data_IF_600482972856
#
_entry.id   IF_600482972856
#
_cell.length_a   1.000
_cell.length_b   1.000
_cell.length_c   1.000
_cell.angle_alpha   90.00
_cell.angle_beta   90.00
_cell.angle_gamma   90.00
#
_symmetry.space_group_name_H-M   'P 1'
#
loop_
_entity.id
_entity.type
_entity.pdbx_description
1 polymer ?
#
# COMPACT_ATOMS: atom_id res chain seq x y z
N UNK A 1 -14.37 12.70 -7.52
CA UNK A 1 -12.61 13.62 -7.28
C UNK A 1 -12.35 12.41 -5.88
N UNK A 2 -12.89 12.10 -4.94
CA UNK A 2 -12.97 11.02 -4.04
C UNK A 2 -12.69 9.69 -4.93
N UNK A 3 -13.46 9.76 -6.26
CA UNK A 3 -12.92 8.94 -7.23
C UNK A 3 -11.84 8.90 -7.96
N UNK A 4 -10.67 9.83 -8.02
CA UNK A 4 -9.35 9.83 -8.38
C UNK A 4 -8.78 9.23 -7.80
N UNK A 5 -8.50 9.77 -6.16
CA UNK A 5 -7.62 9.11 -4.45
C UNK A 5 -8.06 7.49 -4.88
N UNK A 6 -9.71 7.10 -4.77
CA UNK A 6 -9.91 5.63 -4.90
C UNK A 6 -9.75 5.16 -6.09
N UNK A 7 -9.71 5.74 -7.24
CA UNK A 7 -9.15 5.47 -8.34
C UNK A 7 -7.68 5.35 -8.78
N UNK A 8 -6.50 5.85 -8.04
CA UNK A 8 -5.48 5.62 -7.94
C UNK A 8 -5.50 3.95 -6.91
N UNK A 9 -5.60 4.49 -5.84
CA UNK A 9 -5.97 3.22 -4.90
C UNK A 9 -6.97 2.12 -5.85
N UNK A 10 -7.89 2.23 -6.08
CA UNK A 10 -8.21 1.42 -6.58
C UNK A 10 -7.69 0.10 -7.86
N UNK A 11 -6.97 1.31 -8.90
CA UNK A 11 -5.85 0.78 -10.22
C UNK A 11 -4.76 -0.01 -9.31
N UNK A 12 -4.12 0.74 -8.51
CA UNK A 12 -2.70 0.21 -7.69
C UNK A 12 -3.75 -1.47 -6.94
N UNK A 13 -4.66 -1.14 -5.85
CA UNK A 13 -5.30 -2.15 -5.14
C UNK A 13 -6.02 -3.19 -6.33
N UNK A 14 -6.13 -3.18 -7.60
CA UNK A 14 -7.19 -4.00 -8.64
C UNK A 14 -6.23 -5.12 -8.93
N UNK A 15 -4.93 -4.35 -9.36
CA UNK A 15 -3.38 -5.25 -9.83
C UNK A 15 -3.11 -5.41 -8.53
N UNK A 16 -2.92 -4.82 -7.54
CA UNK A 16 -2.55 -5.40 -6.24
C UNK A 16 -3.62 -6.63 -5.51
N UNK A 17 -4.89 -6.41 -5.69
CA UNK A 17 -5.44 -7.72 -4.87
C UNK A 17 -5.44 -8.94 -5.98
N UNK A 18 -5.01 -8.60 -7.57
CA UNK A 18 -4.95 -9.52 -8.24
C UNK A 18 -3.80 -10.59 -7.93
N UNK A 19 -2.81 -10.19 -7.61
CA UNK A 19 -1.80 -10.58 -7.09
C UNK A 19 -1.64 -11.13 -5.55
N UNK A 20 -2.43 -10.51 -4.77
CA UNK A 20 -1.83 -10.24 -3.62
C UNK A 20 -3.19 -11.76 -3.19
N UNK A 21 -4.39 -11.95 -3.42
CA UNK A 21 -5.33 -12.92 -3.76
C UNK A 21 -4.77 -14.22 -3.80
N UNK A 22 -3.79 -14.24 -4.87
CA UNK A 22 -2.79 -15.39 -5.67
C UNK A 22 -1.29 -15.13 -4.57
N UNK A 23 -0.93 -14.47 -3.72
CA UNK A 23 0.25 -14.51 -2.96
C UNK A 23 0.07 -14.29 -1.70
N UNK A 24 -0.84 -14.30 -1.09
CA UNK A 24 -1.07 -14.38 0.27
C UNK A 24 -1.54 -13.48 1.15
N UNK A 25 -1.42 -11.98 0.70
CA UNK A 25 -1.30 -10.36 1.00
C UNK A 25 -2.91 -10.17 1.13
N UNK A 26 -4.08 -10.23 0.74
CA UNK A 26 -5.33 -10.24 0.07
C UNK A 26 -6.36 -9.90 1.66
N UNK A 27 -5.64 -10.42 2.87
CA UNK A 27 -6.75 -10.41 4.06
C UNK A 27 -5.75 -9.17 4.37
N UNK A 28 -4.69 -8.27 4.52
CA UNK A 28 -4.10 -7.43 4.84
C UNK A 28 -4.79 -6.00 5.12
N UNK A 29 -5.49 -5.97 3.91
CA UNK A 29 -6.09 -4.92 3.44
C UNK A 29 -8.20 -5.09 4.48
N UNK A 30 -8.40 -6.08 4.79
CA UNK A 30 -9.42 -6.45 5.19
C UNK A 30 -9.79 -5.79 6.47
N UNK A 31 -11.05 -4.68 6.48
CA UNK A 31 -11.43 -4.08 7.79
C UNK A 31 -11.97 -4.48 8.59
N UNK A 32 -11.73 -5.84 9.02
CA UNK A 32 -12.37 -7.08 9.94
C UNK A 32 -13.42 -6.32 11.38
N UNK A 33 -12.20 -4.98 11.77
CA UNK A 33 -12.69 -4.52 13.18
C UNK A 33 -13.60 -2.87 12.71
N UNK A 34 -14.24 -3.07 11.75
CA UNK A 34 -14.88 -1.61 11.10
C UNK A 34 -15.97 -1.24 12.32
N UNK A 35 -16.29 -1.62 13.00
CA UNK A 35 -17.14 -1.25 14.40
C UNK A 35 -16.78 -0.90 15.53
N UNK A 36 -15.21 -1.33 15.70
CA UNK A 36 -14.91 -0.30 16.65
C UNK A 36 -13.63 1.33 16.10
N UNK A 37 -13.48 1.21 14.42
CA UNK A 37 -12.99 1.85 14.20
C UNK A 37 -13.91 3.32 13.91
N UNK A 38 -15.65 2.95 13.74
CA UNK A 38 -16.03 3.76 14.18
C UNK A 38 -16.60 4.56 15.41
N UNK A 39 -16.40 3.45 16.57
CA UNK A 39 -16.29 4.27 17.64
C UNK A 39 -15.18 5.11 17.80
N UNK A 40 -14.16 4.94 17.24
CA UNK A 40 -13.12 5.69 17.17
C UNK A 40 -12.74 6.98 16.52
N UNK A 41 -14.21 7.25 15.94
CA UNK A 41 -14.17 8.45 15.33
C UNK A 41 -13.16 8.45 13.86
N UNK A 42 -12.64 7.21 13.40
CA UNK A 42 -11.72 6.50 12.58
C UNK A 42 -12.73 6.30 10.87
N UNK A 43 -12.23 7.20 10.10
CA UNK A 43 -12.92 6.81 8.78
C UNK A 43 -12.59 5.51 8.20
N UNK A 44 -13.03 4.85 7.47
CA UNK A 44 -12.60 3.63 6.63
C UNK A 44 -11.09 3.97 5.67
N UNK A 45 -11.03 4.89 4.86
CA UNK A 45 -9.93 5.79 4.15
C UNK A 45 -8.72 5.89 5.02
N UNK A 46 -9.07 6.52 6.34
CA UNK A 46 -7.74 6.78 6.93
C UNK A 46 -7.20 5.40 7.88
N UNK A 47 -8.45 4.25 8.14
CA UNK A 47 -7.09 2.86 8.46
C UNK A 47 -7.07 2.55 7.14
N UNK A 48 -6.89 2.40 6.19
CA UNK A 48 -6.92 1.98 4.61
C UNK A 48 -5.44 2.80 4.27
N UNK A 49 -5.55 3.58 4.67
CA UNK A 49 -4.24 4.54 3.98
C UNK A 49 -3.29 4.17 5.19
N UNK A 50 -3.47 4.30 6.62
CA UNK A 50 -2.47 3.92 7.44
C UNK A 50 -2.16 2.66 7.14
N UNK A 51 -2.77 1.48 7.34
CA UNK A 51 -2.20 0.13 6.57
C UNK A 51 -1.14 0.20 5.35
N UNK A 52 -1.52 0.75 4.36
CA UNK A 52 -0.38 1.18 3.49
C UNK A 52 0.92 1.67 3.55
N UNK A 53 0.75 2.47 4.38
CA UNK A 53 1.70 3.39 4.98
C UNK A 53 2.35 2.11 6.15
N UNK A 54 1.78 1.32 6.72
CA UNK A 54 2.60 0.26 7.53
C UNK A 54 3.44 -0.88 6.67
N UNK A 55 2.82 -0.88 5.44
CA UNK A 55 3.56 -2.50 4.51
C UNK A 55 4.46 -1.41 4.08
N UNK A 56 4.30 -0.07 2.89
CA UNK A 56 5.32 0.33 1.97
C UNK A 56 5.66 1.39 2.27
N UNK A 57 5.81 1.51 3.50
CA UNK A 57 6.45 3.25 3.70
C UNK A 57 5.48 4.18 4.21
N UNK A 58 6.39 5.68 4.34
CA UNK A 58 5.67 6.46 4.96
C UNK A 58 5.52 7.47 3.50
N UNK A 59 4.44 8.38 3.93
CA UNK A 59 3.60 9.13 2.76
C UNK A 59 5.33 10.08 2.02
N UNK A 60 4.73 10.04 0.68
CA UNK A 60 6.50 10.95 0.06
C UNK A 60 6.14 12.24 -0.42
N UNK A 61 6.68 13.10 -0.20
CA UNK A 61 6.39 14.70 -0.95
C UNK A 61 5.83 14.64 -1.91
N UNK A 62 6.60 13.52 -2.88
CA UNK A 62 5.91 13.19 -4.50
C UNK A 62 4.15 13.29 -4.70
N UNK A 63 3.80 11.93 -3.49
CA UNK A 63 2.75 11.76 -3.31
C UNK A 63 1.82 13.14 -2.88
N UNK A 64 2.24 13.68 -1.78
CA UNK A 64 1.83 15.03 -1.65
C UNK A 64 1.63 15.66 -2.47
N UNK A 65 2.45 16.27 -3.13
CA UNK A 65 2.19 17.69 -4.38
C UNK A 65 1.54 17.30 -5.26
N UNK A 66 0.80 16.37 -5.74
CA UNK A 66 -0.36 15.54 -6.49
C UNK A 66 -1.15 15.42 -5.66
N UNK A 67 -1.35 15.93 -4.32
CA UNK A 67 -2.95 15.89 -4.23
C UNK A 67 -3.36 16.95 -3.85
N UNK A 68 -3.92 17.93 -4.97
CA UNK A 68 -4.32 19.64 -4.40
C UNK A 68 -5.16 19.74 -3.74
N UNK A 69 -5.92 18.87 -3.21
CA UNK A 69 -6.49 19.08 -1.61
C UNK A 69 -5.86 19.07 -0.65
N UNK A 70 -5.81 20.29 0.18
CA UNK A 70 -5.18 20.50 1.38
C UNK A 70 -5.44 19.69 2.74
N UNK A 71 -6.78 19.68 2.88
CA UNK A 71 -7.17 17.93 4.31
C UNK A 71 -6.46 17.00 3.72
N UNK A 72 -6.47 17.03 2.46
CA UNK A 72 -6.15 15.50 2.27
C UNK A 72 -4.64 15.26 2.49
N UNK A 73 -4.12 16.22 2.43
CA UNK A 73 -2.23 16.24 2.36
C UNK A 73 -2.40 15.99 3.82
N UNK A 74 -3.03 16.57 5.06
CA UNK A 74 -3.16 16.66 6.07
C UNK A 74 -3.50 15.06 6.37
N UNK A 75 -4.66 14.51 6.17
CA UNK A 75 -4.85 13.44 6.81
C UNK A 75 -3.82 12.42 5.95
N UNK A 76 -3.28 12.33 4.92
CA UNK A 76 -1.80 11.30 4.35
C UNK A 76 -0.73 11.40 5.40
N UNK A 77 -0.69 12.76 5.85
CA UNK A 77 0.74 13.05 7.06
C UNK A 77 0.28 12.54 8.84
N UNK A 78 -0.75 12.38 8.69
CA UNK A 78 -1.53 12.03 9.87
C UNK A 78 -1.65 10.06 10.01
N UNK A 79 -2.42 9.52 8.94
CA UNK A 79 -2.00 8.82 8.45
C UNK A 79 -0.36 7.67 8.36
N UNK A 80 0.22 8.69 7.96
CA UNK A 80 1.58 8.21 7.92
C UNK A 80 2.37 8.45 9.05
N UNK A 81 2.31 9.52 10.12
CA UNK A 81 2.38 9.31 11.79
C UNK A 81 2.10 8.15 12.56
N UNK A 82 0.94 7.91 12.16
CA UNK A 82 -0.06 6.95 12.86
C UNK A 82 0.69 5.19 12.49
N UNK A 83 0.85 5.35 11.13
CA UNK A 83 1.78 3.72 10.99
C UNK A 83 3.06 3.48 11.64
N UNK A 84 4.09 4.76 11.56
CA UNK A 84 5.10 5.19 11.96
C UNK A 84 5.23 4.40 13.88
N UNK A 85 3.91 4.94 14.62
CA UNK A 85 3.68 4.76 15.55
C UNK A 85 3.15 3.14 15.96
N UNK A 86 2.19 2.33 14.71
CA UNK A 86 2.28 1.26 14.88
C UNK A 86 3.45 0.21 14.98
N UNK A 87 4.15 0.70 13.62
CA UNK A 87 5.43 -0.38 13.56
C UNK A 87 6.30 -0.36 14.72
N UNK A 88 6.02 0.63 15.55
CA UNK A 88 6.80 0.49 16.68
C UNK A 88 6.94 -0.94 17.21
N UNK A 89 4.88 -1.25 16.96
CA UNK A 89 4.49 -2.34 18.42
C UNK A 89 4.47 -3.54 17.30
N UNK A 90 4.61 -3.36 16.19
CA UNK A 90 4.30 -4.77 14.58
C UNK A 90 5.21 -4.11 13.88
N UNK A 91 6.52 -4.40 13.79
CA UNK A 91 7.75 -3.93 12.89
C UNK A 91 7.18 -5.07 11.66
N UNK A 92 6.63 -6.52 11.92
CA UNK A 92 6.60 -7.57 10.98
C UNK A 92 5.41 -6.84 9.91
N UNK A 93 4.55 -5.60 10.29
CA UNK A 93 4.03 -5.53 9.14
C UNK A 93 4.51 -4.88 7.50
N UNK A 94 5.94 -4.89 8.29
CA UNK A 94 6.57 -4.41 6.57
C UNK A 94 6.38 -5.26 5.75
N UNK A 95 6.08 -4.46 4.47
CA UNK A 95 6.33 -5.39 3.32
C UNK A 95 7.30 -6.57 3.24
N UNK A 96 8.59 -5.95 3.26
CA UNK A 96 9.40 -6.50 2.99
C UNK A 96 10.05 -7.62 4.82
N UNK A 97 9.34 -7.76 5.45
CA UNK A 97 8.88 -8.68 6.23
C UNK A 97 8.17 -9.81 6.07
N UNK A 98 6.74 -9.39 5.67
CA UNK A 98 5.79 -10.26 5.52
C UNK A 98 5.66 -11.10 3.99
N UNK A 99 6.49 -10.73 3.43
CA UNK A 99 6.70 -10.82 1.78
C UNK A 99 7.72 -11.72 1.66
N UNK A 100 8.69 -12.00 2.85
CA UNK A 100 10.10 -13.28 2.58
C UNK A 100 9.97 -14.00 1.80
N UNK A 101 8.80 -14.94 2.61
CA UNK A 101 8.60 -16.27 1.73
C UNK A 101 7.89 -16.30 0.39
N UNK A 102 7.66 -14.56 -0.31
CA UNK A 102 7.97 -14.86 -1.73
C UNK A 102 8.98 -14.89 -2.52
N UNK A 103 10.25 -14.54 -1.99
CA UNK A 103 11.35 -14.49 -2.53
C UNK A 103 11.69 -13.33 -2.82
N UNK A 104 12.79 -13.07 -3.49
CA UNK A 104 13.42 -11.29 -3.42
C UNK A 104 12.98 -11.33 -4.90
N UNK A 105 12.53 -12.08 -5.97
CA UNK A 105 12.44 -11.34 -7.12
C UNK A 105 11.08 -11.14 -7.08
N UNK A 106 9.86 -11.65 -6.84
CA UNK A 106 8.77 -11.48 -6.47
C UNK A 106 8.44 -10.28 -5.32
N UNK A 107 9.37 -10.12 -4.33
CA UNK A 107 9.34 -8.96 -3.48
C UNK A 107 9.93 -7.25 -4.36
N UNK A 108 11.05 -7.88 -5.25
CA UNK A 108 11.32 -6.44 -6.09
C UNK A 108 10.35 -6.47 -6.57
N UNK A 109 9.11 -7.31 -7.84
CA UNK A 109 8.30 -6.77 -9.04
C UNK A 109 7.04 -6.30 -7.42
N UNK A 110 6.71 -6.81 -6.90
CA UNK A 110 5.45 -6.38 -6.16
C UNK A 110 5.88 -4.60 -5.83
N UNK A 111 7.18 -4.84 -4.88
CA UNK A 111 7.58 -3.32 -4.52
C UNK A 111 7.51 -2.44 -5.38
N UNK A 112 7.94 -2.50 -6.53
CA UNK A 112 8.06 -1.55 -7.40
C UNK A 112 6.38 -1.48 -7.99
N UNK A 113 5.48 -2.07 -8.02
CA UNK A 113 3.89 -2.11 -8.56
C UNK A 113 3.47 -1.33 -7.23
N UNK A 114 4.20 -1.61 -6.11
CA UNK A 114 3.31 -0.76 -4.88
C UNK A 114 4.00 0.29 -4.43
N UNK A 115 4.51 0.66 -5.14
CA UNK A 115 5.38 2.04 -4.84
C UNK A 115 4.61 3.33 -4.47
N UNK A 116 4.83 3.79 -3.62
CA UNK A 116 3.95 5.05 -2.56
C UNK A 116 4.34 6.25 -3.86
N UNK A 117 5.88 6.80 -4.28
CA UNK A 117 5.89 7.73 -5.01
C UNK A 117 4.99 7.21 -6.06
N UNK A 118 4.06 7.81 -6.64
CA UNK A 118 3.32 7.66 -8.30
C UNK A 118 4.47 7.36 -9.03
N UNK A 119 5.63 8.40 -9.34
CA UNK A 119 6.86 8.40 -10.44
C UNK A 119 7.75 7.45 -10.56
N UNK A 120 7.85 7.23 -9.57
CA UNK A 120 8.75 5.45 -9.52
C UNK A 120 7.90 4.35 -9.23
N UNK A 121 6.58 4.24 -9.72
CA UNK A 121 6.30 3.34 -9.63
C UNK A 121 6.15 2.44 -11.13
N UNK A 122 6.47 1.28 -11.01
CA UNK A 122 6.82 0.60 -12.24
C UNK A 122 5.97 0.10 -13.02
N UNK A 123 6.35 0.46 -14.26
CA UNK A 123 5.41 0.48 -15.28
C UNK A 123 4.90 -0.77 -15.73
N UNK A 124 3.87 -1.12 -16.57
CA UNK A 124 3.34 -2.60 -16.87
C UNK A 124 4.53 -3.11 -17.99
N UNK A 125 5.08 -2.58 -18.57
CA UNK A 125 6.17 -3.11 -19.86
C UNK A 125 7.38 -3.69 -18.50
N UNK A 126 7.93 -2.86 -17.75
CA UNK A 126 8.68 -3.21 -16.78
C UNK A 126 7.88 -4.37 -16.27
N UNK A 127 7.20 -4.48 -15.56
CA UNK A 127 6.21 -5.87 -14.78
C UNK A 127 6.04 -6.55 -15.33
N UNK A 128 6.04 -6.43 -16.93
CA UNK A 128 6.20 -7.92 -17.94
C UNK A 128 7.29 -8.49 -18.48
N UNK A 129 8.35 -7.71 -17.77
CA UNK A 129 9.72 -7.99 -18.60
C UNK A 129 10.31 -8.89 -17.40
N UNK A 130 9.89 -8.51 -15.97
CA UNK A 130 10.56 -8.84 -14.75
C UNK A 130 10.93 -10.36 -14.70
N UNK A 131 12.15 -10.47 -14.12
CA UNK A 131 12.73 -11.99 -14.06
C UNK A 131 12.02 -12.66 -13.02
N UNK A 132 11.24 -12.00 -12.31
CA UNK A 132 10.04 -13.38 -11.76
C UNK A 132 9.60 -14.10 -12.57
N UNK A 133 8.75 -13.59 -13.47
CA UNK A 133 8.22 -14.57 -15.20
C UNK A 133 8.90 -15.62 -15.54
N UNK A 134 10.47 -15.14 -14.89
CA UNK A 134 11.35 -16.26 -15.96
C UNK A 134 11.93 -17.44 -14.99
N UNK A 135 11.42 -17.39 -13.42
CA UNK A 135 11.59 -18.46 -13.00
C UNK A 135 11.05 -19.54 -13.05
N UNK A 136 11.77 -20.84 -14.00
CA UNK A 136 11.40 -22.06 -14.66
C UNK A 136 11.54 -23.04 -12.82
N UNK A 137 10.29 -23.41 -12.47
CA UNK A 137 10.13 -24.27 -11.66
C UNK A 137 11.62 -25.61 -11.28
#
# INVERSE_FOLDING_TARGET
>A
MVDAILTLVRKTSRVGRGCQGTLGGGELLLLDNYQELVKAGVTAEQEILTRHFCYFGPVTEGLVKRVEVEDWCHNLKLASATADRALKEQPELRFERWSEDLGPEAQDMIAGMTNMDPTARTTIDQILAHPWWQLDE
#
